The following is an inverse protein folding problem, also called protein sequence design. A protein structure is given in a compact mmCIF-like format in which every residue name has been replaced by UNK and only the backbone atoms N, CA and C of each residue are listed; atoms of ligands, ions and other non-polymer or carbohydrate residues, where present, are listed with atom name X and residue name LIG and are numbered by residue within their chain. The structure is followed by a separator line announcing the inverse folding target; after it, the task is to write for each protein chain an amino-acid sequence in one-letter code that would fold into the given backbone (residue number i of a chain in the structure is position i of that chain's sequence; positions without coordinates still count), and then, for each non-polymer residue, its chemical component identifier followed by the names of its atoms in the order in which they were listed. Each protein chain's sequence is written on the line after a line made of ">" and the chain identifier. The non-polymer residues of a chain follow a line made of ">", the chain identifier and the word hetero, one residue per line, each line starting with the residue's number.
data_IF_988720932946
#
_entry.id   IF_988720932946
#
_cell.length_a   1.000
_cell.length_b   1.000
_cell.length_c   1.000
_cell.angle_alpha   90.00
_cell.angle_beta   90.00
_cell.angle_gamma   90.00
#
_symmetry.space_group_name_H-M   'P 1'
#
loop_
_entity.id
_entity.type
_entity.pdbx_description
1 polymer ?
#
# COMPACT_ATOMS: atom_id res chain seq x y z
N UNK A 1 -52.66 4.06 26.92
CA UNK A 1 -52.99 3.75 25.25
C UNK A 1 -51.14 3.81 25.42
N UNK A 2 -51.25 2.74 24.73
CA UNK A 2 -49.54 2.53 24.81
C UNK A 2 -49.07 3.11 23.72
N UNK A 3 -47.56 3.54 24.06
CA UNK A 3 -46.58 4.35 23.28
C UNK A 3 -45.43 3.51 22.36
N UNK A 4 -45.39 2.65 21.85
CA UNK A 4 -44.32 1.54 21.11
C UNK A 4 -43.26 2.30 20.61
N UNK A 5 -42.19 2.42 21.23
CA UNK A 5 -40.86 2.39 20.99
C UNK A 5 -40.50 1.67 19.61
N UNK A 6 -40.23 2.57 18.59
CA UNK A 6 -40.02 1.46 17.39
C UNK A 6 -37.91 1.75 17.35
N UNK A 7 -37.78 0.31 17.96
CA UNK A 7 -36.26 0.08 17.91
C UNK A 7 -36.11 -0.13 16.46
N UNK A 8 -35.47 0.79 15.66
CA UNK A 8 -34.76 0.39 14.62
C UNK A 8 -33.66 -0.15 14.96
N UNK A 9 -33.19 -1.16 14.60
CA UNK A 9 -31.91 -1.84 14.95
C UNK A 9 -30.46 -1.49 12.99
N UNK A 10 -29.75 -0.44 13.78
CA UNK A 10 -29.27 -0.16 12.77
C UNK A 10 -28.01 -1.63 12.94
N UNK A 11 -27.89 -2.41 11.74
CA UNK A 11 -26.95 -3.37 11.74
C UNK A 11 -25.79 -2.62 12.15
N UNK A 12 -24.94 -2.83 12.77
CA UNK A 12 -23.18 -2.37 12.66
C UNK A 12 -22.67 -3.13 11.71
N UNK A 13 -22.87 -2.61 10.03
CA UNK A 13 -21.84 -3.75 9.71
C UNK A 13 -20.16 -3.45 10.54
N UNK A 14 -20.11 -5.08 11.28
CA UNK A 14 -19.21 -5.01 11.66
C UNK A 14 -18.12 -5.00 10.38
N UNK A 15 -17.48 -4.45 10.22
CA UNK A 15 -15.96 -4.43 9.15
C UNK A 15 -15.56 -6.01 9.24
N UNK A 16 -15.27 -6.48 8.49
CA UNK A 16 -15.05 -7.89 8.89
C UNK A 16 -13.41 -7.90 9.29
N UNK A 17 -13.13 -7.72 10.37
CA UNK A 17 -11.57 -7.95 10.71
C UNK A 17 -10.72 -8.67 10.13
N UNK A 18 -10.09 -8.24 9.24
CA UNK A 18 -9.02 -8.93 8.44
C UNK A 18 -8.21 -9.67 9.24
N UNK A 19 -8.68 -10.80 9.52
CA UNK A 19 -8.17 -11.87 10.22
C UNK A 19 -8.33 -13.10 9.74
N UNK A 20 -7.74 -13.44 8.25
CA UNK A 20 -7.45 -14.38 7.34
C UNK A 20 -5.72 -14.58 7.04
N UNK A 21 -5.60 -15.27 7.38
CA UNK A 21 -4.07 -15.70 7.41
C UNK A 21 -3.70 -15.99 5.81
N UNK A 22 -3.11 -14.35 4.69
CA UNK A 22 -2.27 -14.43 3.82
C UNK A 22 -1.17 -15.47 3.79
N UNK A 23 -1.47 -16.35 4.08
CA UNK A 23 0.03 -17.17 4.38
C UNK A 23 -0.11 -18.39 3.20
N UNK A 24 -0.13 -18.11 2.19
CA UNK A 24 0.27 -18.57 1.04
C UNK A 24 1.53 -17.89 1.19
N UNK A 25 2.98 -19.34 0.64
CA UNK A 25 4.32 -18.57 0.26
C UNK A 25 4.48 -17.00 -0.52
N UNK A 26 4.33 -15.84 -0.12
CA UNK A 26 3.65 -14.98 -0.15
C UNK A 26 2.61 -14.31 -0.83
N UNK A 27 1.72 -13.48 0.26
CA UNK A 27 0.22 -13.33 -0.41
C UNK A 27 1.25 -11.65 -1.25
N UNK A 28 0.41 -11.85 -2.71
CA UNK A 28 0.63 -10.47 -3.56
C UNK A 28 0.38 -9.17 -2.84
N UNK A 29 -0.02 -9.28 -1.92
CA UNK A 29 0.00 -7.57 -1.51
C UNK A 29 0.93 -7.31 -0.99
N UNK A 30 2.26 -8.48 -0.63
CA UNK A 30 3.11 -8.24 0.57
C UNK A 30 4.28 -8.47 -0.40
N UNK A 31 4.33 -8.16 -1.67
CA UNK A 31 5.60 -8.65 -2.65
C UNK A 31 5.63 -6.92 -2.87
N UNK A 32 6.80 -6.08 -2.49
CA UNK A 32 6.76 -5.00 -2.10
C UNK A 32 8.54 -4.95 -2.65
N UNK A 33 8.50 -3.72 -3.55
CA UNK A 33 9.84 -3.48 -4.24
C UNK A 33 9.70 -1.43 -3.62
N UNK A 34 11.14 -1.19 -3.62
CA UNK A 34 11.51 -0.48 -3.70
C UNK A 34 12.20 0.38 -4.56
N UNK A 35 11.59 2.10 -5.13
CA UNK A 35 12.20 2.86 -6.00
C UNK A 35 11.88 4.18 -5.72
N UNK A 36 12.58 5.27 -6.54
CA UNK A 36 12.65 6.65 -6.19
C UNK A 36 11.64 7.56 -7.21
N UNK A 37 11.10 8.03 -7.14
CA UNK A 37 9.70 8.68 -7.85
C UNK A 37 10.97 9.99 -8.00
N UNK A 38 10.96 10.59 -9.44
CA UNK A 38 11.18 12.25 -9.89
C UNK A 38 10.12 12.92 -9.95
N UNK A 39 11.05 14.16 -9.70
CA UNK A 39 9.93 15.06 -10.31
C UNK A 39 8.74 15.00 -11.02
N UNK A 40 9.37 14.92 -12.00
CA UNK A 40 8.96 14.52 -13.31
C UNK A 40 7.43 13.54 -13.03
N UNK A 41 7.48 12.63 -12.12
CA UNK A 41 5.84 11.76 -12.07
C UNK A 41 6.98 10.69 -12.64
N UNK A 42 7.82 10.35 -12.95
CA UNK A 42 8.67 8.94 -13.37
C UNK A 42 9.62 8.13 -12.35
N UNK A 43 9.60 6.80 -12.12
CA UNK A 43 10.41 6.05 -11.58
C UNK A 43 11.67 6.53 -11.97
N UNK A 44 12.62 6.20 -11.57
CA UNK A 44 14.40 5.91 -11.78
C UNK A 44 14.23 4.55 -12.92
N UNK A 45 15.07 4.57 -13.33
CA UNK A 45 15.21 3.65 -14.33
C UNK A 45 16.21 2.50 -14.15
N UNK A 46 16.23 2.40 -12.67
CA UNK A 46 17.19 1.40 -11.99
C UNK A 46 16.25 0.56 -10.78
N UNK A 47 16.51 -0.61 -10.53
CA UNK A 47 16.01 -0.82 -9.28
C UNK A 47 16.84 -0.81 -7.84
N UNK A 48 16.47 -1.49 -7.39
CA UNK A 48 16.83 -1.36 -5.71
C UNK A 48 17.30 -2.24 -4.93
N UNK A 49 18.20 -2.79 -3.94
CA UNK A 49 17.70 -3.85 -3.42
C UNK A 49 17.26 -3.53 -2.14
N UNK A 50 17.28 -2.24 -1.37
CA UNK A 50 16.80 -1.77 -0.38
C UNK A 50 16.60 -0.83 -0.39
N UNK A 51 15.20 -0.67 1.14
CA UNK A 51 14.78 1.01 0.85
C UNK A 51 16.73 1.95 1.46
N UNK A 52 17.75 1.66 1.92
CA UNK A 52 18.60 2.35 2.85
C UNK A 52 19.26 2.39 0.91
N UNK A 53 19.16 1.53 0.31
CA UNK A 53 19.73 1.38 -1.22
C UNK A 53 19.59 3.36 -2.08
N UNK A 54 18.09 2.72 -2.31
CA UNK A 54 17.65 3.87 -2.61
C UNK A 54 17.55 5.39 -1.90
N UNK A 55 17.87 5.49 -0.50
CA UNK A 55 17.58 6.56 0.10
C UNK A 55 19.27 6.99 -0.12
N UNK A 56 20.15 6.27 -0.04
CA UNK A 56 21.84 6.85 -0.48
C UNK A 56 21.36 7.73 -1.32
N UNK A 57 20.83 6.98 -2.52
CA UNK A 57 21.01 7.46 -4.43
C UNK A 57 20.00 8.76 -4.40
N UNK A 58 18.68 8.47 -3.78
CA UNK A 58 17.98 9.75 -4.17
C UNK A 58 18.83 11.03 -4.10
N UNK A 59 18.12 12.26 -4.03
CA UNK A 59 18.13 13.60 -3.97
C UNK A 59 17.16 14.44 -3.49
N UNK A 60 16.75 14.32 -2.30
CA UNK A 60 15.51 14.89 -2.16
C UNK A 60 15.53 16.64 -1.82
N UNK A 61 16.61 16.94 -2.07
CA UNK A 61 16.49 18.06 -2.42
C UNK A 61 16.30 18.72 -3.39
N UNK A 62 16.20 18.17 -4.71
CA UNK A 62 15.63 17.93 -5.85
C UNK A 62 14.62 17.34 -6.55
N UNK A 63 13.89 17.02 -5.42
CA UNK A 63 12.25 16.60 -4.81
C UNK A 63 11.69 15.48 -5.10
N UNK A 64 13.28 14.48 -5.52
CA UNK A 64 13.11 12.74 -5.48
C UNK A 64 12.43 12.17 -4.17
N UNK A 65 11.82 11.30 -4.36
CA UNK A 65 11.16 10.75 -3.25
C UNK A 65 11.09 9.12 -3.60
N UNK A 66 11.41 8.43 -2.34
CA UNK A 66 12.18 7.12 -1.82
C UNK A 66 10.65 6.25 -1.80
N UNK A 67 9.73 5.93 -2.87
CA UNK A 67 8.50 4.72 -2.70
C UNK A 67 8.58 3.31 -2.20
N UNK A 68 7.61 2.81 -1.74
CA UNK A 68 7.45 1.75 -1.94
C UNK A 68 6.38 0.89 -2.80
N UNK A 69 7.06 0.24 -4.11
CA UNK A 69 5.97 -0.06 -4.90
C UNK A 69 5.54 -1.79 -5.22
N UNK A 70 4.17 -1.94 -5.00
CA UNK A 70 3.79 -3.18 -5.48
C UNK A 70 4.21 -3.86 -6.82
N UNK A 71 5.28 -4.69 -6.65
CA UNK A 71 6.03 -5.33 -8.08
C UNK A 71 5.13 -5.61 -8.75
N UNK A 72 4.01 -6.36 -8.59
CA UNK A 72 3.44 -6.98 -9.40
C UNK A 72 2.19 -6.41 -10.01
N UNK A 73 2.01 -4.92 -9.52
CA UNK A 73 1.15 -3.83 -10.02
C UNK A 73 2.03 -3.23 -11.42
N UNK A 74 3.32 -3.93 -11.69
CA UNK A 74 3.90 -3.11 -12.47
C UNK A 74 3.62 -3.75 -13.93
N UNK A 75 3.14 -2.78 -14.36
CA UNK A 75 2.82 -3.15 -16.17
C UNK A 75 3.49 -3.39 -17.06
N UNK A 76 4.79 -2.96 -17.17
CA UNK A 76 6.12 -3.33 -17.99
C UNK A 76 6.49 -4.74 -17.71
N UNK A 77 5.70 -5.47 -16.51
CA UNK A 77 5.75 -7.66 -16.69
C UNK A 77 5.71 -7.99 -17.67
#
# INVERSE_FOLDING_TARGET
>A
MTSTAATGARTDVRAASQDGPGDGPDDVRDVVGVGVLMPNGRLAGRSFASRAEAEAWARPEEGEQVVELNVLCDCDL
#
